data_IF_757437615969
#
_entry.id   IF_757437615969
#
_cell.length_a   1.000
_cell.length_b   1.000
_cell.length_c   1.000
_cell.angle_alpha   90.00
_cell.angle_beta   90.00
_cell.angle_gamma   90.00
#
_symmetry.space_group_name_H-M   'P 1'
#
loop_
_entity.id
_entity.type
_entity.pdbx_description
1 polymer ?
#
# COMPACT_ATOMS: atom_id res chain seq x y z
N UNK A 1 -2.27 3.43 -30.52
CA UNK A 1 -2.96 3.24 -29.44
C UNK A 1 -2.01 3.83 -28.84
N UNK A 2 -2.60 5.31 -27.85
CA UNK A 2 -1.55 6.12 -26.71
C UNK A 2 -2.46 5.33 -25.34
N UNK A 3 -1.76 4.53 -24.66
CA UNK A 3 -1.27 3.79 -23.63
C UNK A 3 -1.66 5.08 -22.59
N UNK A 4 -3.16 4.90 -21.95
CA UNK A 4 -3.19 5.90 -20.70
C UNK A 4 -1.89 5.03 -19.50
N UNK A 5 -1.32 6.26 -19.36
CA UNK A 5 -0.54 5.88 -18.25
C UNK A 5 -0.83 6.40 -16.98
N UNK A 6 -1.54 4.82 -15.75
CA UNK A 6 -1.88 5.42 -14.54
C UNK A 6 -0.94 5.88 -13.51
N UNK A 7 -0.88 6.73 -12.51
CA UNK A 7 -0.11 7.30 -11.84
C UNK A 7 0.46 6.45 -10.79
N UNK A 8 1.76 6.20 -10.44
CA UNK A 8 2.14 5.19 -8.64
C UNK A 8 2.12 6.40 -7.53
N UNK A 9 1.61 5.26 -6.86
CA UNK A 9 1.62 5.85 -5.35
C UNK A 9 2.78 5.66 -4.48
N UNK A 10 3.42 5.98 -3.35
CA UNK A 10 4.21 6.13 -2.49
C UNK A 10 3.43 5.39 -1.20
N UNK A 11 3.90 4.17 -0.78
CA UNK A 11 3.22 3.07 0.07
C UNK A 11 4.16 2.91 1.24
N UNK A 12 4.23 3.00 1.91
CA UNK A 12 5.20 2.96 3.34
C UNK A 12 4.97 1.49 4.15
N UNK A 13 5.15 0.37 3.99
CA UNK A 13 4.66 -0.61 5.18
C UNK A 13 5.36 -0.48 6.04
N UNK A 14 4.93 -0.46 7.27
CA UNK A 14 5.14 -0.12 8.97
C UNK A 14 5.48 -1.29 9.71
N UNK A 15 5.64 -2.80 8.98
CA UNK A 15 5.86 -3.83 9.36
C UNK A 15 5.11 -4.33 10.85
N UNK A 16 3.97 -3.60 10.93
CA UNK A 16 2.50 -4.21 12.04
C UNK A 16 1.65 -5.22 11.40
N UNK A 17 1.72 -6.30 11.52
CA UNK A 17 0.55 -7.33 11.00
C UNK A 17 -0.10 -7.29 12.24
N UNK A 18 -1.70 -7.81 11.50
CA UNK A 18 -2.59 -8.99 12.09
C UNK A 18 -2.85 -10.06 11.62
N UNK A 19 -2.72 -10.84 12.38
CA UNK A 19 -3.50 -12.37 11.78
C UNK A 19 -4.48 -12.92 12.47
N UNK A 20 -5.13 -14.13 11.54
CA UNK A 20 -6.58 -14.25 12.55
C UNK A 20 -7.30 -15.52 11.49
N UNK A 21 -8.18 -16.03 11.80
CA UNK A 21 -8.86 -16.92 11.15
C UNK A 21 -9.93 -15.96 10.87
N UNK A 22 -10.58 -16.05 9.62
CA UNK A 22 -11.70 -15.35 8.74
C UNK A 22 -13.39 -15.99 9.42
N UNK A 23 -13.99 -14.85 10.47
CA UNK A 23 -15.47 -16.04 10.54
C UNK A 23 -16.12 -16.47 9.70
N UNK A 24 -16.26 -16.03 8.76
CA UNK A 24 -16.93 -16.65 7.22
C UNK A 24 -16.63 -17.74 6.49
N UNK A 25 -15.55 -17.48 6.47
CA UNK A 25 -14.48 -18.21 5.16
C UNK A 25 -13.88 -19.55 5.83
N UNK A 26 -13.60 -19.32 7.29
CA UNK A 26 -12.92 -20.51 7.98
C UNK A 26 -11.38 -20.32 7.76
N UNK A 27 -11.14 -19.64 6.68
CA UNK A 27 -9.63 -19.49 6.02
C UNK A 27 -8.63 -18.34 6.84
N UNK A 28 -6.96 -18.60 6.84
CA UNK A 28 -6.25 -17.99 7.99
C UNK A 28 -5.98 -16.59 6.73
N UNK A 29 -5.93 -15.62 7.40
CA UNK A 29 -5.90 -14.10 7.07
C UNK A 29 -4.81 -13.54 7.87
N UNK A 30 -4.11 -12.85 6.68
CA UNK A 30 -2.90 -11.20 7.64
C UNK A 30 -3.20 -10.46 6.77
N UNK A 31 -3.32 -9.26 7.60
CA UNK A 31 -3.81 -7.49 7.49
C UNK A 31 -2.65 -7.34 7.72
N UNK A 32 -1.73 -6.49 6.61
CA UNK A 32 -0.53 -5.42 7.05
C UNK A 32 -0.95 -3.85 7.05
N UNK A 33 -0.02 -3.21 7.66
CA UNK A 33 -0.57 -1.99 8.34
C UNK A 33 0.68 -1.32 6.99
N UNK A 34 0.12 -0.27 6.64
CA UNK A 34 1.19 1.10 5.75
C UNK A 34 0.16 2.08 5.48
N UNK A 35 0.84 3.16 4.90
CA UNK A 35 0.56 4.43 5.03
C UNK A 35 0.70 5.29 3.30
N UNK A 36 -0.19 5.37 2.87
CA UNK A 36 0.20 5.77 1.09
C UNK A 36 -0.19 7.55 1.15
N UNK A 37 0.88 8.00 0.81
CA UNK A 37 0.52 9.27 -0.17
C UNK A 37 -0.02 9.37 -1.27
N UNK A 38 -1.13 10.33 -0.92
CA UNK A 38 -2.15 10.80 -1.98
C UNK A 38 -1.94 11.79 -2.22
N UNK A 39 -1.95 12.42 -3.83
CA UNK A 39 -2.09 13.52 -4.07
C UNK A 39 -2.67 14.59 -3.71
N UNK A 40 -2.29 15.42 -3.15
CA UNK A 40 -3.16 16.75 -2.83
C UNK A 40 -3.91 16.78 -1.36
N UNK A 41 -3.37 15.39 -0.40
CA UNK A 41 -3.18 14.88 0.77
C UNK A 41 -1.97 15.37 1.81
N UNK A 42 -1.96 16.26 2.97
CA UNK A 42 -0.59 16.80 3.33
C UNK A 42 -0.09 15.55 4.08
N UNK A 43 -0.88 14.51 4.60
CA UNK A 43 -0.21 13.60 5.79
C UNK A 43 -0.50 11.92 4.35
N UNK A 44 0.42 11.43 5.25
CA UNK A 44 0.51 10.11 4.63
C UNK A 44 -1.26 9.48 5.36
N UNK A 45 -2.38 8.66 4.37
CA UNK A 45 -2.90 7.94 5.23
C UNK A 45 -2.82 6.59 5.52
N UNK A 46 -3.27 6.35 6.71
CA UNK A 46 -3.04 4.65 6.69
C UNK A 46 -3.93 3.82 6.52
N UNK A 47 -3.59 2.64 5.94
CA UNK A 47 -4.51 2.03 5.28
C UNK A 47 -4.04 0.14 5.84
N UNK A 48 -5.04 -0.77 5.65
CA UNK A 48 -4.60 -2.29 6.24
C UNK A 48 -4.65 -2.97 4.63
N UNK A 49 -3.85 -3.77 4.39
CA UNK A 49 -4.00 -4.44 3.07
C UNK A 49 -3.90 -6.03 3.54
N UNK A 50 -5.22 -6.63 2.70
CA UNK A 50 -4.80 -8.21 3.23
C UNK A 50 -4.00 -8.81 2.20
N UNK A 51 -3.68 -10.41 3.03
CA UNK A 51 -2.50 -10.98 2.67
C UNK A 51 -2.92 -12.11 3.01
N UNK A 52 -3.17 -13.21 2.34
CA UNK A 52 -3.50 -14.61 2.56
C UNK A 52 -2.75 -15.21 3.85
N UNK A 53 -1.15 -15.02 3.39
CA UNK A 53 -0.41 -15.64 4.63
C UNK A 53 0.67 -14.41 4.98
N UNK A 54 1.73 -14.62 6.41
CA UNK A 54 2.39 -13.71 6.48
C UNK A 54 3.27 -13.55 5.60
N UNK A 55 3.62 -14.90 4.93
CA UNK A 55 4.89 -15.21 3.99
C UNK A 55 4.70 -13.84 2.67
N UNK A 56 2.84 -13.54 2.79
CA UNK A 56 3.14 -12.60 1.51
C UNK A 56 3.17 -10.83 1.92
N UNK A 57 3.15 -10.72 3.24
CA UNK A 57 3.33 -9.51 4.15
C UNK A 57 4.67 -8.95 3.16
N UNK A 58 4.90 -7.90 2.24
CA UNK A 58 6.47 -6.72 1.99
C UNK A 58 7.23 -6.71 3.30
N UNK A 59 8.86 -6.41 3.06
CA UNK A 59 9.20 -6.01 3.85
C UNK A 59 9.18 -4.72 4.33
N UNK A 60 8.97 -3.79 5.65
CA UNK A 60 8.98 -3.03 5.89
C UNK A 60 10.03 -2.01 4.91
N UNK A 61 9.62 -0.98 4.85
CA UNK A 61 9.81 -0.03 4.13
C UNK A 61 9.00 1.10 2.96
N UNK A 62 9.36 1.38 2.01
CA UNK A 62 8.62 2.42 0.94
C UNK A 62 8.68 1.66 -0.34
N UNK A 63 7.56 1.74 -1.27
CA UNK A 63 7.26 1.02 -2.27
C UNK A 63 6.40 1.99 -3.30
N UNK A 64 7.56 2.13 -4.60
CA UNK A 64 6.47 2.87 -5.53
C UNK A 64 5.61 1.53 -6.34
N UNK A 65 4.00 2.44 -5.94
CA UNK A 65 3.16 1.12 -6.33
C UNK A 65 2.06 1.72 -7.49
N UNK A 66 2.31 0.81 -8.58
CA UNK A 66 1.56 1.05 -9.70
C UNK A 66 -0.13 1.48 -9.60
N UNK A 67 -0.98 2.52 -9.62
CA UNK A 67 -2.57 2.31 -9.86
C UNK A 67 -3.13 1.72 -10.41
N UNK A 68 -3.29 0.36 -10.26
CA UNK A 68 -4.65 -0.45 -10.74
C UNK A 68 -6.16 -0.23 -10.73
N UNK A 69 -6.40 0.53 -12.12
CA UNK A 69 -7.58 0.49 -12.52
C UNK A 69 -8.35 -0.95 -12.21
N UNK A 70 -9.44 -1.08 -11.86
CA UNK A 70 -10.27 -2.11 -12.09
C UNK A 70 -11.82 -2.32 -12.08
N UNK A 71 -12.60 -2.59 -12.17
CA UNK A 71 -14.20 -2.76 -12.21
C UNK A 71 -14.72 -3.98 -11.69
N UNK A 72 -14.80 -3.73 -10.28
CA UNK A 72 -15.66 -4.80 -9.12
C UNK A 72 -17.06 -4.60 -9.05
N UNK A 73 -17.75 -5.36 -9.13
CA UNK A 73 -19.30 -5.31 -9.07
C UNK A 73 -19.86 -4.26 -9.52
N UNK A 74 -19.46 -3.79 -11.09
CA UNK A 74 -19.86 -2.74 -11.41
C UNK A 74 -19.60 -1.36 -11.54
N UNK A 75 -18.93 -1.53 -10.18
CA UNK A 75 -17.80 -0.25 -9.88
C UNK A 75 -16.79 0.08 -9.99
N UNK A 76 -15.95 0.76 -10.44
CA UNK A 76 -14.92 1.70 -10.87
C UNK A 76 -14.39 1.71 -9.79
N UNK A 77 -12.73 0.99 -9.40
CA UNK A 77 -11.89 1.01 -8.44
C UNK A 77 -10.51 1.28 -8.39
N UNK A 78 -9.85 1.76 -7.50
CA UNK A 78 -8.25 2.21 -8.08
C UNK A 78 -7.72 1.38 -7.22
N UNK A 79 -6.64 0.05 -7.00
CA UNK A 79 -5.63 -0.46 -6.46
C UNK A 79 -4.42 0.12 -6.72
N UNK A 80 -3.75 -0.37 -5.26
CA UNK A 80 -2.73 -0.42 -5.35
C UNK A 80 -1.35 -1.10 -4.33
N UNK A 81 -1.33 -2.07 -4.42
CA UNK A 81 -0.60 -3.36 -3.95
C UNK A 81 1.04 -3.25 -3.96
N UNK A 82 1.16 -3.01 -2.66
CA UNK A 82 3.02 -3.29 -2.53
C UNK A 82 3.71 -4.26 -2.62
N UNK A 83 2.64 -5.62 -2.80
CA UNK A 83 3.51 -6.83 -3.03
C UNK A 83 4.15 -6.74 -4.58
N UNK A 84 3.47 -5.98 -5.72
CA UNK A 84 3.52 -5.65 -6.71
C UNK A 84 4.68 -4.23 -7.24
N UNK A 85 4.58 -3.57 -6.01
CA UNK A 85 5.33 -2.30 -5.82
C UNK A 85 6.90 -2.50 -5.96
N UNK A 86 8.19 -1.48 -6.80
CA UNK A 86 9.24 -1.11 -6.58
C UNK A 86 9.68 -0.91 -5.37
N UNK A 87 10.19 -1.76 -4.42
CA UNK A 87 10.93 -0.84 -3.40
C UNK A 87 11.76 0.20 -3.96
N UNK A 88 11.82 1.02 -2.73
CA UNK A 88 13.13 2.53 -2.79
C UNK A 88 12.94 2.46 -1.73
N UNK A 89 14.61 2.44 -1.85
CA UNK A 89 16.02 2.57 -0.72
C UNK A 89 16.25 3.84 -0.78
N UNK A 90 14.97 4.70 -0.10
CA UNK A 90 15.01 5.87 0.47
C UNK A 90 14.74 6.00 2.00
N UNK A 91 15.13 6.71 2.40
CA UNK A 91 14.95 7.36 4.09
C UNK A 91 13.39 7.46 4.51
N UNK A 92 12.55 7.00 5.93
CA UNK A 92 11.23 7.10 5.76
C UNK A 92 10.98 8.15 5.07
N UNK A 93 9.59 8.62 4.46
CA UNK A 93 9.35 10.16 3.82
C UNK A 93 9.02 10.76 5.25
N UNK A 94 8.81 10.36 6.75
CA UNK A 94 8.58 10.79 7.61
C UNK A 94 9.79 11.64 7.94
N UNK A 95 11.04 11.35 8.02
CA UNK A 95 12.07 11.90 8.21
C UNK A 95 12.07 13.28 6.84
N UNK A 96 11.84 12.54 5.75
CA UNK A 96 12.27 13.94 5.19
C UNK A 96 11.33 14.98 5.22
N UNK A 97 10.15 14.53 4.82
CA UNK A 97 9.48 16.35 5.39
C UNK A 97 9.55 16.81 6.49
N UNK A 98 10.09 16.27 7.56
CA UNK A 98 10.59 17.10 8.41
C UNK A 98 11.41 18.12 8.23
N UNK A 99 12.63 17.62 7.24
CA UNK A 99 13.79 18.46 6.81
C UNK A 99 13.24 19.80 6.36
N UNK A 100 12.13 19.88 5.94
CA UNK A 100 12.01 21.34 5.11
C UNK A 100 11.70 22.11 6.37
N UNK A 101 11.32 21.75 7.03
CA UNK A 101 10.57 23.17 8.32
C UNK A 101 12.50 23.21 9.32
N UNK A 102 13.78 23.32 8.75
CA UNK A 102 14.90 23.43 9.29
C UNK A 102 15.53 24.67 8.57
#
# INVERSE_FOLDING_TARGET
MSTVKFPTLMVEVSGVTRSGIAAKSQKPYTMFQAYVHLPGVPYPQKVDFYAQTQSEVPQPGIYECDVIPDVRDGRLEFNCDPRQGRRKNIAPLSDVLNSQKA
#
